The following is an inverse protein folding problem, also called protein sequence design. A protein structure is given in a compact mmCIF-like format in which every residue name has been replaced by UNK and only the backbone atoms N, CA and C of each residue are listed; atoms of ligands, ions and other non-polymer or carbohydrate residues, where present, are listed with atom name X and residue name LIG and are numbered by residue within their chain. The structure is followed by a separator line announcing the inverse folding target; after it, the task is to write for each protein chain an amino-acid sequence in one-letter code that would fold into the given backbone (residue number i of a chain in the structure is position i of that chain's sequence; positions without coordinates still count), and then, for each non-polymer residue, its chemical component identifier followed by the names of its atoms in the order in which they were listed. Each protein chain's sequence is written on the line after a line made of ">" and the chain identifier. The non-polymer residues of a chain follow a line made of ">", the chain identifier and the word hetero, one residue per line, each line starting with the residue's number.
data_IF_092304292468
#
_entry.id   IF_092304292468
#
_cell.length_a   1.000
_cell.length_b   1.000
_cell.length_c   1.000
_cell.angle_alpha   90.00
_cell.angle_beta   90.00
_cell.angle_gamma   90.00
#
_symmetry.space_group_name_H-M   'P 1'
#
loop_
_entity.id
_entity.type
_entity.pdbx_description
1 polymer ?
#
# COMPACT_ATOMS: atom_id res chain seq x y z
N UNK A 1 10.63 -11.96 -27.35
CA UNK A 1 9.53 -11.17 -26.20
C UNK A 1 10.40 -12.28 -24.46
N UNK A 2 9.73 -13.26 -25.10
CA UNK A 2 10.20 -14.28 -23.66
C UNK A 2 11.51 -14.25 -23.03
N UNK A 3 12.83 -13.88 -23.83
CA UNK A 3 13.87 -13.51 -22.81
C UNK A 3 14.00 -12.51 -21.73
N UNK A 4 13.34 -11.69 -22.11
CA UNK A 4 13.86 -9.85 -21.42
C UNK A 4 12.89 -10.21 -20.21
N UNK A 5 12.18 -11.06 -19.83
CA UNK A 5 10.97 -10.67 -18.99
C UNK A 5 11.68 -12.04 -17.65
N UNK A 6 12.14 -12.85 -18.36
CA UNK A 6 13.05 -13.89 -17.39
C UNK A 6 14.02 -13.19 -17.02
N UNK A 7 15.05 -12.43 -17.69
CA UNK A 7 16.36 -11.85 -17.09
C UNK A 7 15.62 -10.18 -16.09
N UNK A 8 14.20 -10.23 -15.98
CA UNK A 8 13.68 -9.15 -15.22
C UNK A 8 13.33 -9.63 -14.09
N UNK A 9 13.30 -10.74 -13.87
CA UNK A 9 12.97 -11.93 -12.75
C UNK A 9 11.02 -11.96 -12.46
N UNK A 10 10.92 -11.68 -13.88
CA UNK A 10 9.12 -12.27 -13.61
C UNK A 10 9.44 -13.39 -14.39
N UNK A 11 8.39 -14.63 -12.78
CA UNK A 11 8.00 -15.43 -12.90
C UNK A 11 7.15 -16.26 -14.34
N UNK A 12 7.56 -16.52 -15.48
CA UNK A 12 6.20 -16.96 -16.43
C UNK A 12 5.19 -17.36 -15.93
N UNK A 13 5.53 -18.47 -14.81
CA UNK A 13 4.27 -19.60 -14.67
C UNK A 13 3.27 -18.25 -14.05
N UNK A 14 3.74 -17.29 -13.53
CA UNK A 14 2.53 -16.38 -12.57
C UNK A 14 2.33 -15.12 -13.41
N UNK A 15 2.71 -14.86 -14.74
CA UNK A 15 2.34 -13.85 -15.20
C UNK A 15 1.12 -13.03 -15.38
N UNK A 16 -0.04 -14.04 -15.75
CA UNK A 16 -1.39 -13.78 -16.15
C UNK A 16 -1.93 -13.64 -14.15
N UNK A 17 -1.13 -13.83 -13.57
CA UNK A 17 -1.79 -13.67 -12.15
C UNK A 17 -1.43 -12.04 -12.01
N UNK A 18 0.05 -11.78 -12.14
CA UNK A 18 0.78 -10.34 -12.21
C UNK A 18 -0.27 -9.63 -12.74
N UNK A 19 -0.41 -9.81 -14.02
CA UNK A 19 -1.42 -9.40 -15.05
C UNK A 19 -3.24 -8.75 -14.13
N UNK A 20 -3.56 -10.25 -13.88
CA UNK A 20 -4.46 -9.63 -12.84
C UNK A 20 -4.86 -8.91 -11.59
N UNK A 21 -3.69 -9.17 -10.61
CA UNK A 21 -3.35 -8.00 -9.70
C UNK A 21 -3.60 -7.11 -10.42
N UNK A 22 -2.61 -6.55 -11.12
CA UNK A 22 -2.70 -5.03 -11.89
C UNK A 22 -3.51 -4.39 -12.15
N UNK A 23 -4.77 -5.11 -13.09
CA UNK A 23 -6.14 -5.15 -13.38
C UNK A 23 -7.22 -4.95 -11.98
N UNK A 24 -6.94 -5.79 -10.80
CA UNK A 24 -7.73 -5.71 -10.06
C UNK A 24 -7.61 -4.11 -8.93
N UNK A 25 -6.07 -4.14 -9.12
CA UNK A 25 -6.04 -3.15 -8.32
C UNK A 25 -6.15 -1.76 -8.82
N UNK A 26 -6.19 -1.51 -10.08
CA UNK A 26 -6.49 -0.64 -10.86
C UNK A 26 -7.97 -0.28 -10.35
N UNK A 27 -8.93 -1.51 -10.82
CA UNK A 27 -10.04 -1.02 -10.23
C UNK A 27 -10.19 -0.83 -8.51
N UNK A 28 -9.67 -1.39 -7.35
CA UNK A 28 -9.70 -0.22 -6.02
C UNK A 28 -8.92 0.55 -5.61
N UNK A 29 -8.14 1.41 -7.07
CA UNK A 29 -7.81 3.02 -7.21
C UNK A 29 -8.36 3.91 -7.61
N UNK A 30 -9.42 3.34 -7.80
CA UNK A 30 -10.69 4.09 -8.77
C UNK A 30 -10.79 5.56 -8.21
N UNK A 31 -11.41 5.57 -7.09
CA UNK A 31 -11.98 6.62 -6.32
C UNK A 31 -10.81 7.27 -5.17
N UNK A 32 -9.64 6.48 -5.22
CA UNK A 32 -8.74 7.38 -4.45
C UNK A 32 -8.53 8.89 -4.42
N UNK A 33 -8.53 9.35 -5.72
CA UNK A 33 -8.27 10.82 -6.20
C UNK A 33 -9.70 11.66 -5.83
N UNK A 34 -10.88 11.24 -5.83
CA UNK A 34 -12.03 12.16 -5.68
C UNK A 34 -13.03 11.92 -3.86
N UNK A 35 -13.15 10.71 -4.39
CA UNK A 35 -14.15 9.89 -2.79
C UNK A 35 -14.03 10.91 -1.73
N UNK A 36 -12.95 11.42 -1.30
CA UNK A 36 -12.59 12.16 0.13
C UNK A 36 -13.86 13.24 0.14
N UNK A 37 -13.37 14.11 -0.80
CA UNK A 37 -13.79 15.55 -1.75
C UNK A 37 -15.11 15.19 -1.75
N UNK A 38 -16.08 14.14 -2.39
CA UNK A 38 -17.61 13.78 -2.55
C UNK A 38 -17.69 13.61 -1.33
N UNK A 39 -17.23 12.71 -0.37
CA UNK A 39 -17.81 12.57 0.56
C UNK A 39 -18.20 13.47 1.76
N UNK A 40 -17.58 14.66 1.81
CA UNK A 40 -17.57 15.92 2.76
C UNK A 40 -18.09 16.71 2.16
N UNK A 41 -18.29 16.76 0.85
CA UNK A 41 -19.23 17.79 0.11
C UNK A 41 -20.50 17.79 0.60
N UNK A 42 -20.94 15.94 0.48
CA UNK A 42 -22.33 15.35 0.73
C UNK A 42 -22.36 15.36 2.44
N UNK A 43 -22.00 15.56 2.81
CA UNK A 43 -21.52 16.08 4.65
C UNK A 43 -21.23 15.08 5.30
N UNK A 44 -20.34 13.89 4.89
CA UNK A 44 -19.85 12.68 5.66
C UNK A 44 -18.64 12.68 6.06
N UNK A 45 -18.20 12.12 6.97
CA UNK A 45 -16.88 12.42 7.57
C UNK A 45 -15.90 11.37 6.94
N UNK A 46 -15.54 11.81 5.76
CA UNK A 46 -14.07 11.08 4.98
C UNK A 46 -13.32 10.56 5.74
N UNK A 47 -12.85 11.08 6.47
CA UNK A 47 -11.09 11.35 7.35
C UNK A 47 -11.68 9.52 8.08
N UNK A 48 -12.92 9.29 8.99
CA UNK A 48 -13.14 8.41 9.77
C UNK A 48 -14.01 6.77 8.80
N UNK A 49 -14.37 6.92 7.78
CA UNK A 49 -15.10 6.56 6.56
C UNK A 49 -13.90 5.31 6.35
N UNK A 50 -12.43 6.48 5.86
CA UNK A 50 -10.90 6.25 5.43
C UNK A 50 -10.56 5.29 6.73
N UNK A 51 -10.64 5.94 7.74
CA UNK A 51 -9.83 5.36 9.06
C UNK A 51 -10.75 3.77 9.47
N UNK A 52 -11.40 3.64 9.00
CA UNK A 52 -12.46 2.12 9.09
C UNK A 52 -11.62 1.52 8.19
N UNK A 53 -12.17 1.84 6.91
CA UNK A 53 -11.49 1.03 6.02
C UNK A 53 -9.84 0.85 5.83
N UNK A 54 -9.20 1.19 6.20
CA UNK A 54 -7.92 0.98 6.73
C UNK A 54 -7.30 -0.14 7.72
N UNK A 55 -7.58 0.39 9.23
CA UNK A 55 -7.79 -0.56 9.84
C UNK A 55 -8.44 -2.58 9.40
N UNK A 56 -9.34 -1.97 8.50
CA UNK A 56 -9.89 -3.74 7.66
C UNK A 56 -8.69 -4.10 6.95
N UNK A 57 -8.25 -3.00 6.27
CA UNK A 57 -6.62 -3.26 5.54
C UNK A 57 -5.85 -3.70 6.16
N UNK A 58 -5.25 -3.71 7.14
CA UNK A 58 -4.34 -3.44 8.53
C UNK A 58 -4.79 -5.10 8.92
N UNK A 59 -5.87 -5.25 9.35
CA UNK A 59 -6.27 -6.58 9.77
C UNK A 59 -6.30 -7.77 8.22
N UNK A 60 -6.79 -7.72 8.05
CA UNK A 60 -6.93 -8.25 6.60
C UNK A 60 -5.28 -8.87 5.98
N UNK A 61 -4.59 -7.87 5.79
CA UNK A 61 -3.32 -7.97 4.84
C UNK A 61 -2.38 -8.84 6.17
N UNK A 62 -2.48 -8.53 7.78
CA UNK A 62 -2.15 -9.48 8.71
C UNK A 62 -2.48 -10.87 8.15
N UNK A 63 -3.49 -11.00 8.50
CA UNK A 63 -4.44 -12.60 8.56
C UNK A 63 -4.14 -13.41 7.02
N UNK A 64 -4.08 -12.46 5.78
CA UNK A 64 -4.34 -12.98 4.93
C UNK A 64 -3.19 -14.37 4.27
N UNK A 65 -1.91 -14.58 4.67
CA UNK A 65 -0.86 -15.34 5.06
C UNK A 65 -1.42 -16.51 5.47
N UNK A 66 -1.84 -16.52 6.81
CA UNK A 66 -2.66 -17.78 7.66
C UNK A 66 -3.72 -18.18 6.89
N UNK A 67 -4.44 -17.44 6.36
CA UNK A 67 -5.68 -17.89 5.70
C UNK A 67 -5.57 -18.36 4.74
N UNK A 68 -4.77 -17.77 3.51
CA UNK A 68 -4.05 -18.67 2.21
C UNK A 68 -3.31 -19.80 3.02
N UNK A 69 -2.60 -20.50 3.97
CA UNK A 69 -1.72 -21.47 4.37
C UNK A 69 -2.96 -22.34 4.65
N UNK A 70 -3.99 -21.84 5.71
CA UNK A 70 -4.86 -22.76 5.95
C UNK A 70 -5.97 -23.78 5.09
N UNK A 71 -6.57 -22.16 4.15
CA UNK A 71 -7.59 -22.44 3.27
C UNK A 71 -7.48 -22.77 1.72
N UNK A 72 -5.96 -22.99 1.94
CA UNK A 72 -5.30 -22.54 -0.06
C UNK A 72 -5.39 -21.38 -0.05
N UNK A 73 -4.20 -20.78 -1.61
CA UNK A 73 -3.81 -19.41 -1.84
C UNK A 73 -5.22 -19.23 -2.97
N UNK A 74 -5.54 -19.89 -3.90
CA UNK A 74 -6.65 -19.74 -4.28
C UNK A 74 -8.36 -19.10 -4.04
N UNK A 75 -8.42 -20.03 -2.99
CA UNK A 75 -9.86 -19.86 -2.15
C UNK A 75 -9.61 -18.85 -1.16
N UNK A 76 -8.70 -18.11 -0.78
CA UNK A 76 -8.50 -17.16 0.09
C UNK A 76 -8.50 -15.87 -0.84
N UNK A 77 -7.48 -16.35 -2.41
CA UNK A 77 -8.23 -14.93 -3.05
C UNK A 77 -9.82 -15.02 -3.74
N UNK A 78 -9.85 -15.76 -4.01
CA UNK A 78 -11.87 -16.37 -4.12
C UNK A 78 -12.03 -15.24 -3.45
N UNK A 79 -12.27 -15.74 -2.41
CA UNK A 79 -13.11 -15.07 -1.07
C UNK A 79 -12.52 -13.47 -0.58
N UNK A 80 -11.49 -13.29 -0.78
CA UNK A 80 -10.95 -11.83 -1.09
C UNK A 80 -11.76 -10.79 -2.06
N UNK A 81 -11.85 -11.65 -3.19
CA UNK A 81 -12.88 -10.53 -4.26
C UNK A 81 -14.04 -10.82 -3.95
N UNK A 82 -15.00 -11.90 -3.29
CA UNK A 82 -16.55 -11.87 -3.10
C UNK A 82 -16.33 -10.66 -2.22
N UNK A 83 -15.84 -10.64 -1.16
CA UNK A 83 -15.73 -9.57 -0.10
C UNK A 83 -15.56 -8.43 -0.29
N UNK A 84 -14.55 -8.47 -1.38
CA UNK A 84 -14.85 -7.01 -1.83
C UNK A 84 -15.81 -6.88 -3.18
N UNK A 85 -16.27 -7.28 -3.60
CA UNK A 85 -17.34 -6.99 -4.79
C UNK A 85 -18.47 -6.84 -3.84
N UNK A 86 -19.10 -7.23 -3.03
CA UNK A 86 -19.96 -6.99 -1.68
C UNK A 86 -19.55 -5.58 -1.49
N UNK A 87 -18.78 -5.63 -0.62
CA UNK A 87 -18.49 -4.27 -0.15
C UNK A 87 -18.46 -2.95 -1.17
N UNK A 88 -18.32 -3.25 -2.17
CA UNK A 88 -17.90 -2.41 -3.69
C UNK A 88 -19.39 -1.99 -3.76
N UNK A 89 -20.28 -3.48 -4.23
CA UNK A 89 -21.66 -2.91 -4.66
C UNK A 89 -22.48 -2.30 -3.56
N UNK A 90 -22.39 -2.54 -2.09
CA UNK A 90 -23.36 -2.37 -1.15
C UNK A 90 -22.82 -0.92 -1.14
N UNK A 91 -21.60 -0.63 -0.82
CA UNK A 91 -21.21 0.99 -1.11
C UNK A 91 -21.60 1.90 -1.96
N UNK A 92 -21.94 1.44 -3.40
CA UNK A 92 -22.05 2.63 -4.84
C UNK A 92 -23.36 2.50 -4.31
N UNK A 93 -24.60 0.83 -4.57
CA UNK A 93 -25.81 0.99 -4.07
C UNK A 93 -26.39 1.05 -3.40
N UNK A 94 -25.91 1.31 -1.94
CA UNK A 94 -26.65 1.73 -0.99
C UNK A 94 -26.19 3.12 -0.37
N UNK A 95 -24.78 2.67 0.14
CA UNK A 95 -23.75 3.75 0.86
C UNK A 95 -24.14 5.36 0.10
N UNK A 96 -23.68 5.46 -1.03
CA UNK A 96 -23.34 6.68 -1.58
C UNK A 96 -24.93 7.29 -2.43
N UNK A 97 -25.73 5.63 -3.02
CA UNK A 97 -27.07 6.34 -3.22
C UNK A 97 -27.85 7.07 -2.80
N UNK A 98 -28.22 6.68 -0.95
CA UNK A 98 -28.91 6.95 -0.24
C UNK A 98 -27.68 8.03 1.49
N UNK A 99 -26.21 8.00 0.78
CA UNK A 99 -25.39 9.00 1.46
C UNK A 99 -26.27 8.51 2.96
N UNK A 100 -26.08 7.28 3.14
CA UNK A 100 -26.31 6.63 4.78
C UNK A 100 -24.72 6.24 5.11
N UNK A 101 -25.07 6.92 6.29
CA UNK A 101 -23.46 7.16 7.27
C UNK A 101 -22.91 5.88 7.32
N UNK A 102 -23.94 4.89 8.21
CA UNK A 102 -23.57 3.48 9.06
C UNK A 102 -23.32 2.34 8.07
N UNK A 103 -24.06 2.83 6.93
CA UNK A 103 -23.66 1.80 5.50
C UNK A 103 -22.58 2.08 4.52
N UNK A 104 -22.12 3.54 4.47
CA UNK A 104 -20.96 3.96 3.97
C UNK A 104 -20.00 3.19 4.95
N UNK A 105 -19.52 3.12 6.05
CA UNK A 105 -18.69 2.55 7.19
C UNK A 105 -18.34 1.23 6.67
N UNK A 106 -19.66 0.30 7.04
CA UNK A 106 -19.94 -1.15 6.93
C UNK A 106 -19.35 -1.92 5.44
N UNK A 107 -19.81 -1.18 4.46
CA UNK A 107 -19.25 -1.54 3.12
C UNK A 107 -18.03 -1.38 2.50
N UNK A 108 -17.90 -0.07 3.02
CA UNK A 108 -16.17 0.16 3.13
C UNK A 108 -15.52 -0.59 3.74
N UNK A 109 -15.71 -0.50 4.90
CA UNK A 109 -14.88 -1.14 5.94
C UNK A 109 -14.76 -3.24 5.02
N UNK A 110 -15.86 -3.71 4.24
CA UNK A 110 -15.98 -4.83 3.68
C UNK A 110 -14.93 -4.86 2.59
N UNK A 111 -14.95 -3.69 1.88
CA UNK A 111 -14.03 -3.51 0.54
C UNK A 111 -12.73 -3.54 1.09
N UNK A 112 -12.47 -2.71 2.20
CA UNK A 112 -10.20 -2.58 3.27
C UNK A 112 -10.60 -4.45 3.52
N UNK A 113 -11.22 -5.23 3.71
CA UNK A 113 -11.26 -6.79 4.17
C UNK A 113 -11.20 -7.53 2.67
N UNK A 114 -11.57 -6.86 1.98
CA UNK A 114 -12.04 -8.19 0.53
C UNK A 114 -10.38 -7.54 -0.53
N UNK A 115 -9.89 -6.29 -0.77
CA UNK A 115 -8.55 -6.78 -1.21
C UNK A 115 -7.29 -6.83 -1.20
N UNK A 116 -7.16 -6.96 0.51
CA UNK A 116 -5.70 -7.58 1.19
C UNK A 116 -5.87 -9.31 0.88
N UNK A 117 -6.85 -9.82 0.95
CA UNK A 117 -7.12 -11.22 0.92
C UNK A 117 -6.75 -11.53 -0.41
N UNK A 118 -6.99 -10.63 -1.51
CA UNK A 118 -7.00 -11.24 -3.03
C UNK A 118 -5.16 -10.42 -3.17
N UNK A 119 -4.87 -9.54 -3.00
CA UNK A 119 -3.30 -8.80 -3.31
C UNK A 119 -2.50 -9.83 -2.52
N UNK A 120 -2.28 -9.83 -1.30
CA UNK A 120 -1.54 -9.72 -0.67
C UNK A 120 -1.22 -11.23 -0.43
N UNK A 121 -2.16 -12.43 -0.58
CA UNK A 121 -2.20 -13.55 -0.69
C UNK A 121 -1.46 -14.56 -1.86
N UNK A 122 -1.31 -13.06 -3.05
CA UNK A 122 -0.67 -13.30 -4.30
C UNK A 122 0.67 -13.16 -3.96
N UNK A 123 0.90 -12.64 -3.08
CA UNK A 123 2.50 -12.06 -2.39
C UNK A 123 2.84 -13.87 -1.85
N UNK A 124 1.77 -14.15 -0.98
CA UNK A 124 2.26 -15.41 -0.70
C UNK A 124 2.74 -16.44 -1.69
N UNK A 125 1.90 -16.75 -2.66
CA UNK A 125 1.72 -17.64 -3.58
C UNK A 125 3.15 -17.16 -4.62
N UNK A 126 3.51 -16.05 -4.51
CA UNK A 126 5.29 -15.58 -5.05
C UNK A 126 6.13 -16.10 -4.61
N UNK A 127 6.37 -16.76 -2.86
CA UNK A 127 7.09 -16.85 -1.84
C UNK A 127 7.15 -18.33 -2.14
N UNK A 128 6.23 -19.04 -2.71
CA UNK A 128 6.04 -20.24 -2.38
C UNK A 128 6.45 -20.68 -3.75
N UNK A 129 6.21 -20.21 -4.87
CA UNK A 129 6.43 -20.73 -6.24
C UNK A 129 7.90 -20.34 -7.04
N UNK A 130 8.44 -18.77 -6.04
CA UNK A 130 9.73 -18.11 -6.64
C UNK A 130 10.71 -18.50 -5.96
N UNK A 131 12.21 -19.12 -6.79
CA UNK A 131 13.04 -19.56 -6.30
C UNK A 131 13.75 -18.51 -5.38
N UNK A 132 14.88 -18.66 -4.54
CA UNK A 132 15.27 -17.69 -3.38
C UNK A 132 15.99 -16.77 -3.84
N UNK A 133 16.84 -17.00 -5.00
CA UNK A 133 17.54 -16.45 -6.19
C UNK A 133 17.13 -15.20 -6.99
N UNK A 134 15.86 -15.49 -6.81
CA UNK A 134 14.89 -14.13 -7.89
C UNK A 134 13.43 -13.84 -7.02
N UNK A 135 13.33 -14.28 -5.91
CA UNK A 135 12.34 -14.11 -5.29
C UNK A 135 12.18 -12.60 -4.63
N UNK A 136 13.32 -11.82 -4.53
CA UNK A 136 13.06 -10.36 -4.20
C UNK A 136 13.21 -9.20 -5.47
N UNK A 137 13.44 -10.01 -6.62
CA UNK A 137 12.72 -9.26 -8.25
C UNK A 137 11.37 -9.67 -8.48
N UNK A 138 10.59 -11.07 -8.01
CA UNK A 138 9.24 -11.23 -8.47
C UNK A 138 8.46 -10.24 -7.31
N UNK A 139 8.93 -9.35 -5.93
CA UNK A 139 8.40 -9.16 -5.59
C UNK A 139 8.67 -7.38 -5.36
N UNK A 140 9.37 -7.40 -6.38
CA UNK A 140 9.35 -6.36 -7.09
C UNK A 140 8.30 -5.97 -7.82
N UNK A 141 7.88 -6.88 -8.87
CA UNK A 141 7.20 -6.88 -9.69
C UNK A 141 6.30 -6.66 -9.05
N UNK A 142 5.48 -7.22 -7.99
CA UNK A 142 4.19 -7.69 -7.13
C UNK A 142 4.01 -5.77 -6.54
N UNK A 143 5.01 -5.04 -6.02
CA UNK A 143 4.70 -3.75 -5.98
C UNK A 143 5.03 -2.87 -6.93
N UNK A 144 5.49 -2.99 -8.38
CA UNK A 144 5.23 -2.38 -9.61
C UNK A 144 3.73 -2.52 -9.88
N UNK A 145 3.35 -3.48 -10.49
CA UNK A 145 2.18 -4.17 -10.41
C UNK A 145 0.95 -3.49 -9.31
N UNK A 146 0.61 -3.60 -8.15
CA UNK A 146 0.13 -2.90 -7.69
C UNK A 146 0.01 -1.92 -7.55
N UNK A 147 1.30 -0.92 -7.22
CA UNK A 147 1.20 0.65 -7.02
C UNK A 147 0.93 1.06 -8.43
N UNK A 148 1.39 0.86 -10.03
CA UNK A 148 1.14 0.93 -11.14
C UNK A 148 -0.42 0.77 -11.30
N UNK A 149 -1.38 -0.32 -10.90
CA UNK A 149 -2.80 -0.64 -10.92
C UNK A 149 -3.26 0.15 -9.96
N UNK A 150 -3.17 0.54 -8.62
CA UNK A 150 -4.14 1.60 -7.49
C UNK A 150 -3.40 2.90 -7.79
N UNK A 151 -2.55 3.49 -7.92
CA UNK A 151 -2.22 4.88 -7.50
C UNK A 151 -1.84 5.53 -9.00
N UNK A 152 -1.65 4.97 -10.10
CA UNK A 152 -1.38 5.17 -11.70
C UNK A 152 -2.62 5.16 -12.38
N UNK A 153 -3.01 3.90 -12.85
CA UNK A 153 -4.29 3.93 -14.04
C UNK A 153 -5.36 3.62 -13.43
N UNK A 154 -5.32 3.57 -12.10
CA UNK A 154 -6.96 3.32 -11.50
C UNK A 154 -6.82 4.73 -11.14
N UNK A 155 -6.26 6.16 -10.62
CA UNK A 155 -6.63 7.02 -10.45
C UNK A 155 -6.45 7.61 -11.68
N UNK A 156 -6.10 7.60 -12.80
CA UNK A 156 -6.29 8.55 -14.31
C UNK A 156 -7.78 7.85 -14.59
N UNK A 157 -8.20 6.34 -14.33
CA UNK A 157 -9.28 6.21 -14.80
C UNK A 157 -10.61 6.77 -14.28
N UNK A 158 -10.33 6.41 -12.75
CA UNK A 158 -10.86 6.95 -11.71
C UNK A 158 -11.43 8.52 -11.95
N UNK A 159 -10.93 9.30 -12.20
CA UNK A 159 -11.48 11.13 -12.75
C UNK A 159 -12.22 10.74 -13.87
N UNK A 160 -11.52 10.32 -14.64
CA UNK A 160 -12.30 9.75 -16.30
C UNK A 160 -13.51 9.25 -16.59
N UNK A 161 -14.01 8.04 -15.41
CA UNK A 161 -15.07 7.13 -14.87
C UNK A 161 -16.30 8.29 -14.40
N UNK A 162 -15.01 9.21 -13.21
CA UNK A 162 -16.15 10.18 -12.31
C UNK A 162 -16.93 10.95 -13.47
N UNK A 163 -16.11 11.82 -14.40
CA UNK A 163 -16.74 13.04 -15.26
C UNK A 163 -17.74 12.44 -16.49
N UNK A 164 -17.52 11.39 -16.90
CA UNK A 164 -17.69 10.77 -17.87
C UNK A 164 -19.31 9.88 -17.44
N UNK A 165 -19.10 9.24 -16.61
CA UNK A 165 -20.54 7.94 -16.14
C UNK A 165 -20.76 8.80 -15.03
N UNK A 166 -20.50 9.67 -14.31
CA UNK A 166 -20.94 10.25 -12.68
C UNK A 166 -20.51 8.53 -11.56
N UNK A 167 -20.33 9.26 -10.40
CA UNK A 167 -20.02 8.44 -9.55
C UNK A 167 -20.01 7.06 -8.94
N UNK A 168 -21.42 6.88 -9.22
CA UNK A 168 -22.04 5.36 -8.73
C UNK A 168 -21.86 4.49 -9.84
N UNK A 169 -21.85 4.67 -11.32
CA UNK A 169 -21.27 3.96 -12.20
C UNK A 169 -19.47 3.72 -12.40
N UNK A 170 -18.95 4.87 -11.98
CA UNK A 170 -17.69 4.76 -11.90
C UNK A 170 -17.27 3.80 -10.69
N UNK A 171 -18.23 3.56 -9.65
CA UNK A 171 -17.69 2.68 -8.71
C UNK A 171 -18.13 1.05 -8.99
N UNK A 172 -19.27 1.02 -9.74
CA UNK A 172 -19.34 -0.35 -10.66
C UNK A 172 -18.60 -0.88 -11.59
N UNK A 173 -17.41 -0.09 -11.85
CA UNK A 173 -16.80 -0.55 -13.26
C UNK A 173 -15.31 -1.03 -11.92
N UNK A 174 -15.42 -0.51 -10.98
CA UNK A 174 -14.57 -1.19 -9.83
C UNK A 174 -14.23 -2.89 -9.73
N UNK A 175 -16.05 -3.07 -10.02
CA UNK A 175 -16.06 -4.78 -9.72
C UNK A 175 -15.89 -5.21 -11.28
N UNK A 176 -16.13 -4.35 -12.46
CA UNK A 176 -15.55 -5.12 -13.63
C UNK A 176 -14.24 -5.60 -13.82
N UNK A 177 -13.49 -4.04 -13.11
CA UNK A 177 -11.54 -4.22 -12.79
C UNK A 177 -11.43 -5.80 -12.41
N UNK A 178 -12.05 -5.38 -11.19
CA UNK A 178 -11.81 -6.88 -9.89
C UNK A 178 -12.24 -7.94 -10.46
N UNK A 179 -13.03 -8.08 -10.86
CA UNK A 179 -13.78 -9.28 -12.06
C UNK A 179 -12.60 -10.30 -12.79
N UNK A 180 -11.84 -9.08 -13.60
CA UNK A 180 -11.20 -9.54 -15.44
C UNK A 180 -9.80 -9.83 -14.12
N UNK A 181 -9.46 -8.96 -13.48
CA UNK A 181 -8.48 -9.38 -12.29
C UNK A 181 -8.23 -10.86 -11.94
N UNK A 182 -9.48 -11.07 -11.27
CA UNK A 182 -9.78 -12.26 -10.95
C UNK A 182 -9.95 -13.58 -11.66
N UNK A 183 -10.72 -13.24 -13.01
CA UNK A 183 -10.34 -14.14 -13.84
C UNK A 183 -8.99 -14.64 -14.44
N UNK A 184 -8.05 -13.66 -14.87
CA UNK A 184 -6.66 -13.85 -15.03
C UNK A 184 -5.88 -14.32 -14.10
N UNK A 185 -5.92 -13.90 -13.15
CA UNK A 185 -4.91 -14.86 -11.76
C UNK A 185 -5.52 -15.82 -11.42
N UNK A 186 -6.76 -16.30 -11.30
CA UNK A 186 -7.15 -17.85 -11.10
C UNK A 186 -8.00 -18.78 -11.81
N UNK A 187 -8.09 -18.26 -12.73
CA UNK A 187 -8.71 -19.29 -14.41
C UNK A 187 -7.79 -19.04 -15.19
N UNK A 188 -7.25 -17.98 -15.93
CA UNK A 188 -6.27 -18.21 -16.87
C UNK A 188 -4.95 -18.43 -16.53
N UNK A 189 -4.34 -18.21 -15.21
CA UNK A 189 -3.13 -18.34 -14.92
C UNK A 189 -3.26 -20.56 -14.14
N UNK A 190 -2.57 -20.67 -15.53
CA UNK A 190 -2.68 -22.39 -15.41
C UNK A 190 -1.85 -23.14 -13.92
N UNK A 191 -0.79 -21.91 -13.54
CA UNK A 191 -0.22 -22.56 -12.40
C UNK A 191 -0.64 -22.92 -11.52
N UNK A 192 -0.81 -23.81 -10.87
CA UNK A 192 -1.15 -24.61 -9.81
C UNK A 192 -1.32 -24.48 -8.53
N UNK A 193 -1.46 -23.94 -7.66
CA UNK A 193 -1.25 -23.99 -5.93
C UNK A 193 -2.17 -25.04 -5.12
N UNK A 194 -1.86 -26.13 -5.15
CA UNK A 194 -2.81 -27.21 -4.38
C UNK A 194 -1.94 -28.00 -3.67
N UNK A 195 -0.92 -28.51 -4.48
CA UNK A 195 0.05 -28.93 -3.73
C UNK A 195 1.26 -27.94 -2.85
N UNK A 196 1.22 -26.77 -3.10
CA UNK A 196 2.70 -25.48 -2.37
C UNK A 196 2.33 -26.30 -1.03
N UNK A 197 1.48 -26.42 -0.17
CA UNK A 197 1.55 -26.89 1.03
C UNK A 197 1.35 -28.27 1.47
N UNK A 198 1.36 -29.23 0.88
CA UNK A 198 1.75 -30.74 0.66
C UNK A 198 3.34 -30.52 1.67
N UNK A 199 4.19 -30.40 0.42
CA UNK A 199 5.36 -29.95 -0.01
C UNK A 199 5.80 -29.41 1.64
N UNK A 200 5.62 -28.39 1.92
CA UNK A 200 5.71 -27.42 3.03
C UNK A 200 5.47 -28.59 4.71
N UNK A 201 4.59 -29.18 4.65
CA UNK A 201 4.13 -29.94 5.60
C UNK A 201 4.77 -31.18 5.64
N UNK A 202 5.78 -31.50 4.59
CA UNK A 202 6.38 -33.22 4.97
C UNK A 202 7.60 -32.63 5.33
N UNK A 203 8.08 -31.18 5.19
CA UNK A 203 9.24 -30.74 6.05
C UNK A 203 9.32 -29.99 7.42
N UNK A 204 7.70 -29.93 8.09
CA UNK A 204 7.70 -29.49 8.88
C UNK A 204 6.98 -30.46 9.51
N UNK A 205 7.29 -32.21 9.64
CA UNK A 205 6.70 -32.95 10.58
C UNK A 205 7.52 -32.87 11.80
N UNK A 206 8.36 -32.11 12.62
CA UNK A 206 8.60 -31.81 13.76
C UNK A 206 8.46 -31.10 14.55
N UNK A 207 6.70 -30.60 14.58
CA UNK A 207 5.81 -29.68 15.26
C UNK A 207 4.77 -29.47 14.77
N UNK A 208 4.27 -29.76 15.65
CA UNK A 208 2.49 -29.41 15.32
C UNK A 208 2.05 -27.59 15.50
N UNK A 209 3.18 -27.07 15.19
CA UNK A 209 2.70 -25.46 15.57
C UNK A 209 1.61 -24.96 15.35
N UNK A 210 0.35 -24.99 15.91
CA UNK A 210 -0.82 -24.24 15.65
C UNK A 210 -0.64 -23.28 14.29
N UNK A 211 -0.48 -22.84 13.28
CA UNK A 211 -0.79 -21.17 12.44
C UNK A 211 -0.93 -20.71 12.85
N UNK A 212 -2.29 -20.44 13.70
CA UNK A 212 -2.26 -18.75 14.82
C UNK A 212 -1.29 -18.98 15.64
N UNK A 213 -0.95 -19.61 15.88
CA UNK A 213 0.68 -19.76 17.01
C UNK A 213 1.41 -18.82 16.10
N UNK A 214 1.79 -19.34 14.96
CA UNK A 214 3.23 -18.30 14.17
C UNK A 214 2.56 -16.81 13.60
N UNK A 215 1.35 -16.73 13.58
CA UNK A 215 0.85 -15.20 13.48
C UNK A 215 0.77 -14.36 14.52
N UNK A 216 0.97 -14.94 15.65
CA UNK A 216 1.40 -14.23 17.14
C UNK A 216 2.73 -13.80 17.02
N UNK A 217 3.76 -15.46 16.15
CA UNK A 217 4.91 -14.76 16.51
C UNK A 217 5.51 -13.69 15.71
N UNK A 218 5.24 -12.86 15.11
CA UNK A 218 5.50 -11.64 14.74
C UNK A 218 5.16 -10.47 15.78
N UNK A 219 3.89 -11.15 16.25
CA UNK A 219 3.90 -9.76 17.67
C UNK A 219 4.76 -10.22 18.72
N UNK A 220 4.65 -11.39 18.65
CA UNK A 220 5.90 -11.81 20.21
C UNK A 220 7.32 -11.41 19.76
N UNK A 221 7.75 -11.45 18.69
CA UNK A 221 8.89 -10.55 18.14
C UNK A 221 9.51 -8.81 18.36
N UNK A 222 8.07 -8.06 18.71
CA UNK A 222 8.39 -7.23 18.68
C UNK A 222 8.35 -7.02 19.83
N UNK A 223 8.06 -7.70 21.54
CA UNK A 223 8.25 -7.76 22.62
C UNK A 223 9.96 -8.39 22.65
N UNK A 224 10.64 -9.16 22.01
CA UNK A 224 12.27 -9.69 22.21
C UNK A 224 12.71 -8.58 21.38
N UNK A 225 12.74 -8.54 19.96
CA UNK A 225 13.69 -7.19 19.46
C UNK A 225 13.13 -6.08 19.45
N UNK A 226 13.40 -5.16 20.54
CA UNK A 226 12.38 -3.88 19.94
C UNK A 226 13.16 -3.38 19.16
N UNK A 227 14.36 -3.29 18.57
CA UNK A 227 14.88 -2.89 17.43
C UNK A 227 14.03 -3.18 15.90
N UNK A 228 13.11 -4.37 16.31
CA UNK A 228 11.86 -4.82 15.02
C UNK A 228 10.88 -4.18 15.42
N UNK A 229 10.43 -3.39 15.86
CA UNK A 229 9.07 -2.91 17.27
C UNK A 229 9.36 -1.51 16.06
N UNK A 230 10.87 -0.92 16.56
CA UNK A 230 10.62 0.44 16.05
C UNK A 230 11.20 0.41 14.54
N UNK A 231 11.82 -0.96 13.99
CA UNK A 231 11.27 -0.52 12.40
C UNK A 231 9.35 -0.96 12.03
N UNK A 232 9.32 -1.79 12.69
CA UNK A 232 7.63 -1.27 12.08
C UNK A 232 6.92 -0.09 12.59
N UNK A 233 7.25 0.52 13.05
CA UNK A 233 6.88 2.25 13.44
C UNK A 233 7.36 2.84 12.52
N UNK A 234 8.95 2.84 11.87
CA UNK A 234 9.12 3.37 10.67
C UNK A 234 8.41 3.06 9.37
N UNK A 235 8.14 1.75 9.40
CA UNK A 235 7.01 1.00 8.43
C UNK A 235 5.97 2.05 8.47
N UNK A 236 5.42 2.00 9.41
CA UNK A 236 3.75 3.01 9.30
C UNK A 236 3.93 4.22 8.96
N UNK A 237 4.95 5.13 9.51
CA UNK A 237 5.47 6.49 8.96
C UNK A 237 5.49 6.05 7.70
N UNK A 238 6.40 5.81 7.13
CA UNK A 238 6.62 5.56 5.14
C UNK A 238 5.66 5.82 4.72
N UNK A 239 4.50 5.42 5.00
CA UNK A 239 3.31 5.19 3.88
C UNK A 239 2.24 6.10 4.18
N UNK A 240 2.11 6.65 5.54
CA UNK A 240 1.24 7.44 6.61
C UNK A 240 0.48 8.57 6.18
N UNK A 241 1.39 9.25 5.10
CA UNK A 241 1.46 10.52 4.34
C UNK A 241 0.92 10.24 3.22
N UNK A 242 0.77 9.12 2.71
CA UNK A 242 0.63 8.57 1.16
C UNK A 242 -1.36 8.46 1.53
N UNK A 243 -1.74 7.77 2.43
CA UNK A 243 -3.08 7.56 3.00
C UNK A 243 -3.71 8.68 3.36
N UNK A 244 -2.72 9.07 4.21
CA UNK A 244 -3.12 11.12 4.66
C UNK A 244 -3.61 12.25 3.73
N UNK A 245 -2.46 11.88 2.35
CA UNK A 245 -2.97 12.95 1.19
C UNK A 245 -4.50 12.56 0.55
N UNK A 246 -4.83 11.23 0.14
CA UNK A 246 -5.85 11.22 -0.43
C UNK A 246 -7.18 11.44 0.28
N UNK A 247 -7.13 12.04 1.81
CA UNK A 247 -8.08 11.88 2.54
C UNK A 247 -8.50 13.46 2.60
N UNK A 248 -6.93 14.58 2.64
CA UNK A 248 -7.39 15.89 2.32
C UNK A 248 -6.79 16.72 1.61
N UNK A 249 -5.95 16.35 0.70
CA UNK A 249 -5.25 16.87 -0.41
C UNK A 249 -6.25 17.35 -1.40
N UNK A 250 -7.42 16.60 -1.88
CA UNK A 250 -8.09 16.84 -2.51
C UNK A 250 -9.10 17.89 -2.53
N UNK A 251 -9.26 18.18 -1.11
CA UNK A 251 -10.04 19.41 -0.81
C UNK A 251 -9.59 20.80 -0.33
N UNK A 252 -7.74 20.24 0.30
CA UNK A 252 -7.14 21.73 0.39
C UNK A 252 -7.20 22.20 -1.04
N UNK A 253 -6.10 21.58 -2.45
CA UNK A 253 -6.06 21.47 -3.64
C UNK A 253 -7.10 22.48 -4.19
N UNK A 254 -8.85 21.96 -3.87
CA UNK A 254 -9.41 22.80 -4.59
C UNK A 254 -9.83 24.28 -4.06
N UNK A 255 -9.99 24.06 -2.64
CA UNK A 255 -9.92 25.11 -2.07
C UNK A 255 -8.70 26.55 -2.41
N UNK A 256 -7.51 25.74 -3.36
CA UNK A 256 -6.43 26.79 -3.77
C UNK A 256 -7.03 27.20 -5.69
N UNK A 257 -7.96 26.54 -5.91
CA UNK A 257 -8.13 26.69 -7.36
C UNK A 257 -7.94 25.57 -8.13
N UNK A 258 -7.16 24.50 -7.54
CA UNK A 258 -6.95 23.22 -8.26
C UNK A 258 -7.92 22.13 -8.68
N UNK A 259 -8.46 21.88 -9.88
CA UNK A 259 -9.65 21.19 -9.92
C UNK A 259 -9.03 19.61 -9.78
N UNK A 260 -10.24 18.85 -9.78
CA UNK A 260 -10.31 17.55 -9.60
C UNK A 260 -9.17 16.71 -10.54
N UNK A 261 -9.17 17.27 -11.69
CA UNK A 261 -8.94 16.34 -12.86
C UNK A 261 -6.87 16.77 -12.82
N UNK A 262 -7.07 17.92 -12.52
CA UNK A 262 -5.76 18.31 -12.04
C UNK A 262 -4.76 17.40 -11.06
N UNK A 263 -5.71 17.28 -9.80
CA UNK A 263 -5.34 17.29 -8.70
C UNK A 263 -5.22 15.51 -8.77
N UNK A 264 -5.86 14.50 -9.64
CA UNK A 264 -5.94 13.37 -9.98
C UNK A 264 -4.51 13.03 -11.35
N UNK A 265 -4.53 14.04 -11.85
CA UNK A 265 -3.48 13.90 -12.93
C UNK A 265 -1.63 13.80 -12.20
N UNK A 266 -2.00 14.71 -11.02
CA UNK A 266 -0.79 15.23 -10.38
C UNK A 266 -0.73 13.83 -9.72
N UNK A 267 -1.40 13.22 -8.89
CA UNK A 267 -1.39 12.20 -7.92
C UNK A 267 -1.12 10.79 -8.63
N UNK A 268 -1.46 10.61 -9.87
CA UNK A 268 -1.11 9.24 -11.10
C UNK A 268 0.34 9.66 -11.32
N UNK A 269 0.38 10.84 -11.54
CA UNK A 269 2.17 11.41 -12.30
C UNK A 269 3.19 11.24 -11.15
N UNK A 270 2.49 11.36 -10.31
CA UNK A 270 4.09 11.72 -8.93
C UNK A 270 4.45 9.90 -8.83
N UNK A 271 3.64 9.20 -8.64
CA UNK A 271 3.64 7.45 -8.29
C UNK A 271 4.51 7.16 -9.58
N UNK A 272 4.40 8.01 -10.40
CA UNK A 272 5.54 6.98 -11.73
C UNK A 272 7.04 7.34 -11.78
N UNK A 273 7.06 8.21 -11.14
CA UNK A 273 8.34 8.71 -10.35
C UNK A 273 9.25 7.57 -9.00
N UNK A 274 7.90 7.51 -8.50
CA UNK A 274 8.52 6.66 -7.09
C UNK A 274 8.21 5.23 -7.56
N UNK A 275 8.26 5.10 -8.38
CA UNK A 275 8.42 3.38 -9.13
C UNK A 275 9.54 3.02 -9.92
N UNK A 276 9.89 4.45 -10.25
CA UNK A 276 11.06 4.88 -11.15
C UNK A 276 11.94 4.83 -10.33
N UNK A 277 11.90 5.65 -8.99
CA UNK A 277 13.19 5.95 -7.74
C UNK A 277 13.53 4.64 -6.67
N UNK A 278 12.44 3.88 -6.78
CA UNK A 278 12.51 2.37 -5.92
C UNK A 278 13.28 1.91 -6.45
N UNK A 279 13.75 1.53 -7.66
CA UNK A 279 15.04 0.82 -8.37
C UNK A 279 16.17 1.59 -7.70
N UNK A 280 16.39 2.86 -8.11
CA UNK A 280 17.66 3.77 -7.71
C UNK A 280 18.14 3.69 -6.68
N UNK A 281 16.95 3.94 -5.41
CA UNK A 281 17.16 3.93 -4.41
C UNK A 281 17.59 2.68 -3.55
N UNK A 282 17.25 1.01 -4.12
CA UNK A 282 17.69 0.19 -3.91
C UNK A 282 19.02 0.00 -4.19
N UNK A 283 19.77 0.22 -5.28
CA UNK A 283 20.91 0.68 -5.56
C UNK A 283 22.24 1.54 -4.49
N UNK A 284 20.91 2.92 -4.65
CA UNK A 284 21.89 3.66 -3.65
C UNK A 284 22.05 3.26 -2.09
N UNK A 285 21.02 2.68 -1.24
CA UNK A 285 20.87 1.62 -0.38
C UNK A 285 21.77 0.80 -0.27
N UNK A 286 22.59 0.22 -1.06
CA UNK A 286 22.96 -0.78 -0.94
C UNK A 286 24.92 -0.26 -0.96
N UNK A 287 25.26 1.13 -1.97
CA UNK A 287 26.30 1.80 -1.56
C UNK A 287 26.42 2.18 -0.78
N UNK A 288 25.57 3.56 -0.06
CA UNK A 288 25.76 4.24 1.31
C UNK A 288 25.68 3.71 2.30
N UNK A 289 25.06 2.48 2.54
CA UNK A 289 24.12 1.98 3.22
C UNK A 289 22.53 2.08 3.50
N UNK A 290 21.99 0.93 3.93
CA UNK A 290 20.36 1.03 4.19
C UNK A 290 19.60 2.31 4.96
N UNK A 291 20.66 2.15 6.56
CA UNK A 291 19.88 3.06 7.12
C UNK A 291 20.43 4.59 7.02
N UNK A 292 21.34 4.89 6.76
CA UNK A 292 21.65 6.34 5.87
C UNK A 292 20.79 7.04 4.81
N UNK A 293 20.61 6.15 4.23
CA UNK A 293 19.55 6.20 2.93
C UNK A 293 17.99 6.52 3.23
N UNK A 294 17.72 5.54 3.93
CA UNK A 294 16.38 5.91 5.05
C UNK A 294 16.53 7.26 5.55
N UNK A 295 17.30 7.53 6.78
CA UNK A 295 17.08 8.36 7.14
C UNK A 295 17.45 9.81 6.52
N UNK A 296 18.20 10.18 5.48
CA UNK A 296 18.20 11.25 4.61
C UNK A 296 17.05 11.18 3.75
N UNK A 297 17.03 10.48 2.75
CA UNK A 297 15.94 10.43 2.00
C UNK A 297 14.33 10.44 2.65
N UNK A 298 14.32 9.17 2.94
CA UNK A 298 13.16 8.68 3.66
C UNK A 298 12.62 9.78 4.25
N UNK A 299 13.28 9.69 5.37
CA UNK A 299 12.85 10.86 6.64
C UNK A 299 13.21 12.43 6.48
N UNK A 300 14.26 12.87 6.26
CA UNK A 300 14.56 14.01 5.99
C UNK A 300 13.73 14.48 4.55
N UNK A 301 14.26 13.92 4.02
CA UNK A 301 14.21 14.34 2.45
C UNK A 301 12.18 14.01 2.51
N UNK A 302 11.87 13.32 2.60
CA UNK A 302 10.05 13.40 2.78
C UNK A 302 9.33 14.23 3.82
N UNK A 303 10.50 15.17 5.30
CA UNK A 303 9.70 15.47 5.72
C UNK A 303 9.89 17.33 5.20
N UNK A 304 11.12 17.59 4.52
CA UNK A 304 10.68 18.58 3.98
C UNK A 304 10.17 18.57 2.43
N UNK A 305 10.19 17.90 1.77
CA UNK A 305 8.84 17.58 0.25
C UNK A 305 7.69 17.69 0.60
N UNK A 306 7.56 16.83 1.86
CA UNK A 306 5.61 17.12 2.14
C UNK A 306 5.57 18.44 2.60
N UNK A 307 6.10 19.41 3.07
CA UNK A 307 6.26 20.88 3.61
C UNK A 307 6.12 21.40 2.33
N UNK A 308 6.90 21.19 1.16
CA UNK A 308 7.14 21.89 -0.10
C UNK A 308 5.63 21.68 -0.62
N UNK A 309 5.42 19.95 -0.90
CA UNK A 309 4.19 19.82 -1.49
C UNK A 309 3.23 20.56 -0.89
N UNK A 310 2.91 20.49 0.05
CA UNK A 310 1.81 20.51 0.72
C UNK A 310 1.37 22.79 0.53
N UNK A 311 2.79 23.44 0.48
CA UNK A 311 2.28 24.74 0.12
C UNK A 311 3.20 25.23 -1.05
N UNK A 312 2.90 24.39 -1.92
CA UNK A 312 3.28 24.20 -3.93
C UNK A 312 2.01 25.31 -4.17
N UNK A 313 0.70 24.88 -3.90
CA UNK A 313 0.14 25.74 -4.74
C UNK A 313 -0.62 27.16 -4.00
N UNK A 314 0.34 27.22 -3.11
CA UNK A 314 0.04 28.33 -2.46
C UNK A 314 1.55 29.55 -2.80
N UNK A 315 2.58 28.95 -3.02
CA UNK A 315 3.64 29.61 -3.76
C UNK A 315 3.64 30.20 -4.91
N UNK A 316 2.81 28.89 -5.84
CA UNK A 316 2.69 29.36 -7.12
C UNK A 316 1.94 27.70 -7.96
N UNK A 317 0.66 28.82 -8.07
CA UNK A 317 -0.61 28.22 -8.25
C UNK A 317 -0.43 27.52 -9.78
N UNK A 318 0.80 26.88 -10.07
CA UNK A 318 0.98 26.52 -11.80
C UNK A 318 1.17 24.91 -11.57
N UNK A 319 0.56 24.24 -12.45
CA UNK A 319 0.32 22.74 -12.61
C UNK A 319 1.58 22.20 -12.38
N UNK A 320 2.73 22.47 -13.35
CA UNK A 320 3.99 22.05 -13.01
C UNK A 320 5.11 22.24 -12.16
N UNK A 321 4.51 23.22 -11.40
CA UNK A 321 5.36 23.21 -10.17
C UNK A 321 5.17 22.47 -8.91
N UNK A 322 3.45 22.23 -8.62
CA UNK A 322 2.95 21.58 -8.25
C UNK A 322 3.32 19.75 -8.24
N UNK A 323 3.10 19.92 -9.37
CA UNK A 323 3.73 17.98 -10.20
C UNK A 323 4.77 18.32 -9.56
N UNK A 324 5.81 18.92 -9.60
CA UNK A 324 7.45 19.17 -9.25
C UNK A 324 7.51 18.87 -7.94
N UNK A 325 6.76 19.08 -7.18
CA UNK A 325 7.26 19.23 -6.04
C UNK A 325 6.33 18.19 -5.36
N UNK A 326 5.27 17.28 -5.50
CA UNK A 326 4.48 16.35 -5.38
C UNK A 326 5.77 14.87 -5.42
N UNK A 327 6.53 15.04 -6.91
CA UNK A 327 7.35 14.24 -7.78
C UNK A 327 8.43 14.26 -6.79
N UNK A 328 9.01 15.28 -6.19
CA UNK A 328 10.33 15.32 -5.21
C UNK A 328 9.52 14.56 -4.26
N UNK A 329 8.54 14.40 -3.44
CA UNK A 329 8.06 13.91 -2.74
C UNK A 329 7.68 12.83 -2.79
N UNK A 330 7.70 11.96 -3.65
CA UNK A 330 7.14 10.80 -4.23
C UNK A 330 8.60 10.22 -4.61
N UNK A 331 9.76 11.05 -4.94
CA UNK A 331 11.05 10.55 -5.22
C UNK A 331 11.90 10.71 -3.57
N UNK A 332 11.59 10.97 -2.67
CA UNK A 332 11.95 10.91 -1.42
C UNK A 332 11.32 9.73 -0.51
N UNK A 333 10.05 9.28 -1.00
CA UNK A 333 9.26 8.17 -0.37
C UNK A 333 10.08 6.91 -0.46
N UNK A 334 10.30 7.09 -2.13
CA UNK A 334 11.33 5.33 -3.07
C UNK A 334 12.56 5.42 -1.67
N UNK A 335 12.82 6.32 -1.15
CA UNK A 335 14.26 6.18 -0.33
C UNK A 335 13.67 5.49 1.09
N UNK A 336 12.87 5.09 1.28
CA UNK A 336 12.73 4.00 2.30
C UNK A 336 12.73 2.29 1.61
N UNK A 337 12.86 1.98 0.38
CA UNK A 337 12.48 0.67 -0.29
C UNK A 337 13.97 0.13 0.69
N UNK A 338 15.21 0.78 1.46
CA UNK A 338 16.35 -0.43 1.87
C UNK A 338 15.59 -0.67 3.40
N UNK A 339 14.69 -0.08 4.09
CA UNK A 339 14.06 -0.58 5.03
C UNK A 339 13.37 -1.85 5.00
N UNK A 340 13.05 -2.78 3.80
CA UNK A 340 12.89 -3.87 4.09
C UNK A 340 13.91 -4.80 4.31
N UNK A 341 15.26 -4.45 3.68
CA UNK A 341 17.00 -5.24 4.29
C UNK A 341 16.92 -4.58 5.37
N UNK A 342 16.63 -3.82 5.81
CA UNK A 342 17.83 -3.30 7.45
C UNK A 342 16.79 -3.56 8.22
N UNK A 343 15.70 -3.97 8.37
CA UNK A 343 14.74 -4.55 9.56
C UNK A 343 14.89 -5.69 9.59
N UNK A 344 14.90 -7.04 8.69
CA UNK A 344 15.17 -8.22 8.95
C UNK A 344 16.67 -8.52 9.26
N UNK A 345 17.73 -7.31 8.79
CA UNK A 345 18.90 -8.15 8.96
C UNK A 345 19.68 -7.31 10.84
N UNK A 346 18.29 -7.35 11.69
CA UNK A 346 18.69 -6.80 13.03
C UNK A 346 18.42 -8.31 13.57
N UNK A 347 17.83 -8.96 13.22
CA UNK A 347 17.47 -10.62 13.75
C UNK A 347 18.32 -11.66 13.31
N UNK A 348 19.43 -12.20 13.68
CA UNK A 348 20.02 -13.54 13.22
C UNK A 348 18.73 -14.75 12.95
N UNK A 349 17.66 -14.60 13.83
CA UNK A 349 16.60 -15.68 14.00
C UNK A 349 15.51 -14.84 13.62
N UNK A 350 14.38 -15.30 12.97
CA UNK A 350 12.85 -15.55 12.89
C UNK A 350 12.71 -14.15 12.03
N UNK A 351 13.72 -13.83 10.57
CA UNK A 351 13.86 -12.84 9.46
C UNK A 351 12.36 -12.92 9.19
N UNK A 352 11.70 -14.19 8.76
CA UNK A 352 10.06 -13.95 8.48
C UNK A 352 9.55 -13.03 9.17
N UNK A 353 9.44 -13.19 10.84
CA UNK A 353 8.62 -12.71 11.18
C UNK A 353 8.90 -10.97 11.70
N UNK A 354 9.97 -10.61 11.64
CA UNK A 354 10.54 -9.52 10.98
C UNK A 354 9.90 -8.62 10.02
N UNK A 355 9.72 -9.39 8.91
CA UNK A 355 9.12 -8.74 7.46
C UNK A 355 7.85 -8.89 7.56
N UNK A 356 6.49 -9.83 8.63
CA UNK A 356 5.27 -9.63 8.87
C UNK A 356 5.46 -8.69 9.80
N UNK A 357 6.24 -7.55 10.30
CA UNK A 357 6.28 -6.42 11.47
C UNK A 357 6.01 -5.57 10.47
N UNK A 358 7.15 -5.21 9.52
CA UNK A 358 7.20 -4.70 8.42
C UNK A 358 5.72 -4.21 7.21
N UNK A 359 4.80 -5.46 6.92
CA UNK A 359 4.00 -5.91 6.45
C UNK A 359 2.72 -5.50 7.44
N UNK A 360 2.57 -5.46 8.48
CA UNK A 360 2.03 -5.18 9.42
C UNK A 360 1.20 -3.55 9.36
N UNK A 361 3.08 -2.90 9.86
CA UNK A 361 3.23 -2.03 9.41
C UNK A 361 2.92 -0.75 8.63
N UNK A 362 2.66 -1.62 6.90
CA UNK A 362 2.37 -0.97 5.56
C UNK A 362 0.38 -0.72 6.07
N UNK A 363 -0.31 -1.88 6.52
CA UNK A 363 -1.12 -1.96 6.41
C UNK A 363 -2.18 -0.64 7.14
N UNK A 364 -1.17 -0.83 8.90
CA UNK A 364 -1.50 0.09 9.66
C UNK A 364 -1.37 1.35 9.42
N UNK A 365 -0.66 1.59 8.35
CA UNK A 365 -0.34 3.43 8.02
C UNK A 365 -2.15 4.00 7.30
N UNK A 366 -2.67 2.75 6.43
CA UNK A 366 -3.91 3.02 5.88
C UNK A 366 -4.76 3.48 6.80
N UNK A 367 -4.69 2.90 8.16
CA UNK A 367 -5.26 3.50 9.73
C UNK A 367 -5.05 4.95 9.95
N UNK A 368 -3.56 5.06 10.11
CA UNK A 368 -3.26 5.96 11.45
C UNK A 368 -3.35 7.54 10.21
N UNK A 369 -3.17 7.45 8.50
CA UNK A 369 -2.73 8.44 7.97
C UNK A 369 -4.64 9.14 7.92
N UNK A 370 -5.27 8.55 7.84
CA UNK A 370 -6.79 8.84 7.96
C UNK A 370 -7.07 9.77 9.44
N UNK A 371 -6.99 8.63 10.22
CA UNK A 371 -7.09 8.94 11.73
C UNK A 371 -6.02 10.41 12.10
N UNK A 372 -4.66 10.90 11.73
CA UNK A 372 -4.56 12.03 11.96
C UNK A 372 -4.75 12.84 11.26
N UNK A 373 -5.85 12.82 10.26
CA UNK A 373 -6.29 13.71 9.43
C UNK A 373 -7.63 14.01 9.95
N UNK A 374 -8.57 13.37 10.62
CA UNK A 374 -9.28 13.34 11.26
C UNK A 374 -8.85 13.93 12.81
N UNK A 375 -8.32 13.62 13.54
CA UNK A 375 -7.49 14.22 14.92
C UNK A 375 -7.43 15.88 14.69
N UNK A 376 -6.53 16.25 13.62
CA UNK A 376 -5.86 17.12 13.31
C UNK A 376 -6.98 18.58 12.16
N UNK A 377 -8.05 17.81 12.00
CA UNK A 377 -9.10 18.75 10.93
C UNK A 377 -9.05 20.13 11.72
N UNK A 378 -9.78 19.91 13.20
CA UNK A 378 -9.96 21.06 13.82
C UNK A 378 -8.89 21.57 13.69
N UNK A 379 -7.82 21.69 13.67
CA UNK A 379 -6.36 22.53 13.90
C UNK A 379 -5.95 23.22 12.09
N UNK A 380 -6.92 22.47 11.29
CA UNK A 380 -6.65 23.11 9.85
C UNK A 380 -5.80 22.16 9.03
N UNK A 381 -5.98 22.38 7.83
CA UNK A 381 -4.58 21.40 6.94
C UNK A 381 -2.93 21.65 6.86
N UNK A 382 -2.75 23.11 7.51
CA UNK A 382 -1.15 23.25 7.93
C UNK A 382 -0.95 22.37 9.14
N UNK A 383 -1.46 22.30 10.04
CA UNK A 383 -0.98 21.31 11.19
C UNK A 383 -1.07 19.84 10.63
N UNK A 384 -1.77 19.13 9.95
CA UNK A 384 -1.86 17.88 9.14
C UNK A 384 -0.40 17.62 8.50
N UNK A 385 -0.12 18.51 7.65
CA UNK A 385 1.10 19.02 6.97
C UNK A 385 2.24 19.14 7.62
N UNK A 386 2.54 19.70 8.67
CA UNK A 386 3.49 19.92 9.92
C UNK A 386 3.53 18.41 10.75
N UNK A 387 2.34 18.08 11.03
CA UNK A 387 2.46 16.60 11.77
C UNK A 387 2.72 15.63 11.19
N UNK A 388 2.32 15.47 9.40
CA UNK A 388 3.55 14.40 8.60
C UNK A 388 4.93 14.56 8.36
N UNK A 389 5.10 15.98 8.81
CA UNK A 389 6.32 16.33 8.51
C UNK A 389 7.20 15.74 9.59
N UNK A 390 6.82 15.95 11.07
CA UNK A 390 7.10 15.77 12.32
C UNK A 390 7.40 14.30 12.22
N UNK A 391 6.68 13.33 12.05
CA UNK A 391 6.67 11.84 11.72
C UNK A 391 7.84 11.20 10.95
N UNK A 392 7.96 12.45 9.75
CA UNK A 392 9.23 11.77 9.22
C UNK A 392 10.54 11.95 9.78
N UNK A 393 10.62 13.29 10.22
CA UNK A 393 11.79 13.24 11.31
C UNK A 393 11.62 12.32 12.30
N UNK A 394 11.00 11.98 12.87
CA UNK A 394 10.49 10.87 13.99
C UNK A 394 11.41 9.78 13.82
N UNK A 395 11.05 9.30 12.16
CA UNK A 395 11.26 8.10 11.18
C UNK A 395 13.10 8.67 11.53
N UNK A 396 13.31 9.32 11.14
CA UNK A 396 14.91 9.45 10.27
C UNK A 396 15.75 9.04 11.94
N UNK A 397 15.20 9.76 12.80
CA UNK A 397 15.75 9.84 14.46
C UNK A 397 15.47 8.16 14.76
N UNK A 398 14.71 7.42 14.58
CA UNK A 398 14.45 6.21 14.93
C UNK A 398 15.09 5.05 14.06
N UNK A 399 15.63 5.88 12.67
CA UNK A 399 16.06 4.94 11.79
C UNK A 399 17.84 4.51 12.37
N UNK A 400 18.36 6.05 12.82
CA UNK A 400 19.48 6.05 13.14
C UNK A 400 19.77 5.47 14.40
N UNK A 401 18.53 5.37 15.75
CA UNK A 401 18.59 4.59 16.93
C UNK A 401 19.14 2.74 16.29
N UNK A 402 18.39 2.30 15.47
CA UNK A 402 18.42 0.71 14.89
C UNK A 402 19.52 0.45 14.09
N UNK A 403 20.21 1.39 13.22
CA UNK A 403 21.16 0.90 12.27
C UNK A 403 22.33 0.46 13.18
N UNK A 404 23.21 -0.19 12.71
CA UNK A 404 24.00 -1.10 13.12
C UNK A 404 25.38 0.13 12.84
N UNK A 405 25.94 0.39 14.27
CA UNK A 405 27.03 1.47 13.89
C UNK A 405 27.93 0.59 13.29
N UNK A 406 28.49 1.25 11.85
CA UNK A 406 29.60 0.80 11.17
C UNK A 406 30.88 1.05 11.81
N UNK A 407 31.67 -0.43 12.61
CA UNK A 407 32.85 -0.17 12.88
C UNK A 407 33.61 0.18 12.19
N UNK A 408 33.95 1.20 12.70
CA UNK A 408 35.56 2.53 11.86
C UNK A 408 36.84 1.41 11.76
N UNK A 409 36.81 1.09 10.10
CA UNK A 409 37.20 0.18 9.47
C UNK A 409 38.75 0.80 9.75
#
# INVERSE_FOLDING_TARGET
>A
MSGILERTGLPKSLSWAFLGVFIFMMGDGIEQTWLSKYLVENGMDSARIFSIYGLMVALSAWLSGVIAETFGIKRTMLAGYIIYAIGVAGFASIGLANMNYPTLLVTYALKGLGFPLFAYTFMVWITYRVDQKTLSSAQGWFWFVFTGGMNVLGSYYGIFAKEHFGVIPAMWTAIIFATIGVVLALVVNKCGSENLFAASAQDKQDSPTNKFVELFRGLAIMGREPKVLIGGIIRIINTTSQFAFIVFMPLYMSSLGVNDTQWATIWATIFIFNIGFNLIFGIVGDKIGWGRTVTWFGGVGCAVTTLLFFYAPQICNNYWFILSCGALWCIMLAGYVPLSALVPSLVDKDKGAAVSVLNLGAGLAAFVGPAIVGLMKPCGYAAIAWVLAALYIVSAVLTVVISPRRKAA
#
